data_IF_399100647886
#
_entry.id   IF_399100647886
#
_cell.length_a   1.000
_cell.length_b   1.000
_cell.length_c   1.000
_cell.angle_alpha   90.00
_cell.angle_beta   90.00
_cell.angle_gamma   90.00
#
_symmetry.space_group_name_H-M   'P 1'
#
loop_
_entity.id
_entity.type
_entity.pdbx_description
1 polymer ?
#
# COMPACT_ATOMS: atom_id res chain seq x y z
N UNK A 1 -42.90 18.82 -26.95
CA UNK A 1 -43.43 17.49 -26.37
C UNK A 1 -42.25 16.94 -26.10
N UNK A 2 -41.31 17.03 -24.88
CA UNK A 2 -41.67 16.41 -23.71
C UNK A 2 -40.24 14.99 -23.83
N UNK A 3 -39.35 15.88 -23.05
CA UNK A 3 -38.25 14.83 -22.38
C UNK A 3 -38.74 13.05 -22.33
N UNK A 4 -37.12 12.51 -22.90
CA UNK A 4 -36.75 11.12 -22.55
C UNK A 4 -35.70 11.45 -21.62
N UNK A 5 -35.43 11.94 -20.48
CA UNK A 5 -34.51 11.10 -19.62
C UNK A 5 -34.84 9.92 -19.29
N UNK A 6 -33.09 9.29 -19.62
CA UNK A 6 -33.04 8.17 -19.11
C UNK A 6 -32.63 8.22 -17.43
N UNK A 7 -32.61 8.08 -16.58
CA UNK A 7 -32.09 7.81 -15.61
C UNK A 7 -32.12 6.34 -15.18
N UNK A 8 -31.07 5.91 -15.53
CA UNK A 8 -31.12 4.29 -14.75
C UNK A 8 -30.10 4.59 -14.21
N UNK A 9 -30.04 4.65 -13.08
CA UNK A 9 -30.45 3.45 -11.72
C UNK A 9 -29.29 2.89 -11.12
N UNK A 10 -28.95 3.25 -10.32
CA UNK A 10 -27.82 2.56 -9.35
C UNK A 10 -27.60 1.01 -9.25
N UNK A 11 -27.58 -0.36 -9.83
CA UNK A 11 -27.61 -1.22 -9.56
C UNK A 11 -26.23 -1.94 -8.47
N UNK A 12 -26.49 -1.64 -7.02
CA UNK A 12 -25.70 -1.96 -5.75
C UNK A 12 -25.52 -3.92 -6.50
N UNK A 13 -24.89 -4.01 -6.97
CA UNK A 13 -24.00 -5.33 -7.31
C UNK A 13 -23.27 -5.40 -5.65
N UNK A 14 -23.74 -5.98 -5.07
CA UNK A 14 -23.19 -6.48 -3.72
C UNK A 14 -22.44 -8.40 -4.03
N UNK A 15 -21.67 -8.13 -5.33
CA UNK A 15 -21.00 -9.39 -5.70
C UNK A 15 -19.77 -9.49 -4.96
N UNK A 16 -19.63 -10.71 -4.08
CA UNK A 16 -18.28 -10.62 -3.45
C UNK A 16 -17.21 -10.78 -4.71
N UNK A 17 -17.09 -9.84 -5.22
CA UNK A 17 -15.49 -9.82 -6.22
C UNK A 17 -14.69 -9.76 -4.81
N UNK A 18 -12.97 -11.32 -5.05
CA UNK A 18 -12.63 -10.61 -4.55
C UNK A 18 -11.64 -9.47 -5.13
N UNK A 19 -12.03 -8.28 -4.88
CA UNK A 19 -11.46 -7.22 -5.22
C UNK A 19 -10.39 -7.02 -4.42
N UNK A 20 -9.05 -7.03 -5.10
CA UNK A 20 -8.00 -6.99 -4.47
C UNK A 20 -7.96 -5.72 -4.16
N UNK A 21 -7.32 -5.10 -2.78
CA UNK A 21 -7.35 -3.54 -2.36
C UNK A 21 -6.73 -2.73 -3.39
N UNK A 22 -7.02 -1.85 -3.78
CA UNK A 22 -5.68 -1.18 -4.63
C UNK A 22 -5.02 -0.46 -3.46
N UNK A 23 -4.54 -0.87 -3.18
CA UNK A 23 -2.86 -0.33 -2.52
C UNK A 23 -2.30 0.91 -2.81
N UNK A 24 -2.49 1.50 -4.27
CA UNK A 24 -2.41 3.01 -4.78
C UNK A 24 -3.28 3.35 -4.33
N UNK A 25 -3.98 3.54 -3.87
CA UNK A 25 -5.31 4.51 -3.95
C UNK A 25 -5.22 4.86 -2.52
N UNK A 26 -4.31 4.24 -1.52
CA UNK A 26 -3.96 4.34 -0.47
C UNK A 26 -3.61 6.13 0.12
N UNK A 27 -3.70 6.77 0.80
CA UNK A 27 -3.20 7.66 1.05
C UNK A 27 -1.99 7.89 1.35
N UNK A 28 -0.60 8.35 0.98
CA UNK A 28 0.87 8.20 1.24
C UNK A 28 1.24 8.09 2.68
N UNK A 29 0.62 8.81 3.41
CA UNK A 29 0.90 8.81 5.39
C UNK A 29 0.77 7.40 5.60
N UNK A 30 -0.64 6.83 5.46
CA UNK A 30 -1.17 5.54 5.78
C UNK A 30 0.42 4.50 4.85
N UNK A 31 0.51 4.28 3.40
CA UNK A 31 1.36 4.09 3.20
C UNK A 31 2.58 3.84 4.13
N UNK A 32 3.08 5.10 4.09
CA UNK A 32 4.53 5.09 4.97
C UNK A 32 4.39 4.67 6.29
N UNK A 33 3.15 4.74 6.96
CA UNK A 33 2.79 3.70 8.56
C UNK A 33 2.99 2.64 8.24
N UNK A 34 2.55 2.04 7.46
CA UNK A 34 2.63 0.57 6.67
C UNK A 34 3.82 -0.18 6.51
N UNK A 35 4.52 1.00 5.79
CA UNK A 35 6.20 0.38 5.72
C UNK A 35 6.49 0.31 6.48
N UNK A 36 6.92 1.14 7.42
CA UNK A 36 7.59 1.89 9.34
C UNK A 36 7.03 0.74 9.52
N UNK A 37 6.36 -0.16 9.63
CA UNK A 37 6.02 -1.49 10.56
C UNK A 37 6.95 -2.64 9.86
N UNK A 38 7.52 -2.76 9.26
CA UNK A 38 8.53 -4.00 8.35
C UNK A 38 9.46 -3.86 8.98
N UNK A 39 10.09 -5.12 8.47
CA UNK A 39 12.15 -4.72 9.52
C UNK A 39 12.20 -4.26 8.37
N UNK A 40 13.56 -3.62 9.03
CA UNK A 40 14.53 -2.84 8.03
C UNK A 40 15.28 -3.25 7.35
N UNK A 41 15.57 -4.70 7.63
CA UNK A 41 15.96 -5.34 5.99
C UNK A 41 15.03 -6.13 4.77
N UNK A 42 13.62 -6.31 5.20
CA UNK A 42 12.89 -5.89 4.06
C UNK A 42 12.23 -5.11 3.60
N UNK A 43 12.44 -3.87 4.46
CA UNK A 43 12.22 -2.81 3.44
C UNK A 43 13.53 -1.88 2.43
N UNK A 44 14.40 -2.31 2.72
CA UNK A 44 16.01 -1.97 2.34
C UNK A 44 15.99 -3.06 0.44
N UNK A 45 15.70 -4.50 0.99
CA UNK A 45 15.51 -5.50 0.31
C UNK A 45 14.64 -5.85 -0.90
N UNK A 46 12.93 -5.34 -0.19
CA UNK A 46 11.90 -5.68 -1.09
C UNK A 46 11.07 -4.49 -1.45
N UNK A 47 10.36 -3.90 -0.08
CA UNK A 47 9.51 -2.85 -0.44
C UNK A 47 10.41 -1.31 -1.36
N UNK A 48 11.27 -0.91 -1.04
CA UNK A 48 12.00 -0.56 -2.49
C UNK A 48 11.67 -0.95 -3.44
N UNK A 49 11.75 -1.67 -3.76
CA UNK A 49 11.41 -2.23 -5.19
C UNK A 49 10.47 -2.83 -5.85
N UNK A 50 9.59 -2.43 -5.06
CA UNK A 50 8.12 -2.69 -5.49
C UNK A 50 7.41 -2.04 -6.48
N UNK A 51 7.12 -0.54 -6.44
CA UNK A 51 6.98 0.14 -7.30
C UNK A 51 7.59 1.68 -6.74
N UNK A 52 7.56 2.79 -8.12
CA UNK A 52 7.74 4.56 -7.59
C UNK A 52 7.65 4.86 -6.69
N UNK A 53 6.38 4.39 -6.03
CA UNK A 53 5.37 5.09 -5.07
C UNK A 53 6.19 4.68 -3.60
N UNK A 54 6.26 3.64 -3.32
CA UNK A 54 7.24 2.94 -2.67
C UNK A 54 8.48 3.11 -2.31
N UNK A 55 9.27 3.13 -3.44
CA UNK A 55 10.54 3.72 -3.39
C UNK A 55 10.50 5.08 -3.02
N UNK A 56 9.58 6.08 -3.55
CA UNK A 56 9.91 7.71 -3.26
C UNK A 56 9.48 7.69 -2.02
N UNK A 57 8.50 6.89 -1.21
CA UNK A 57 8.73 6.69 -0.16
C UNK A 57 9.36 6.05 1.24
N UNK A 58 10.20 5.28 0.91
CA UNK A 58 11.59 4.70 1.35
C UNK A 58 12.76 5.84 1.34
N UNK A 59 12.32 7.44 0.46
CA UNK A 59 13.33 8.10 0.27
C UNK A 59 13.45 9.12 1.23
N UNK A 60 12.64 9.26 2.13
CA UNK A 60 11.72 10.35 3.01
C UNK A 60 12.89 9.85 4.15
N UNK A 61 13.67 11.14 4.59
CA UNK A 61 14.52 10.65 5.87
C UNK A 61 13.24 10.43 6.83
N UNK A 62 11.97 10.57 7.35
CA UNK A 62 10.96 10.56 8.26
C UNK A 62 10.64 9.08 8.00
N UNK A 63 11.04 8.42 7.32
CA UNK A 63 10.97 6.52 6.95
C UNK A 63 11.77 5.83 8.01
N UNK A 64 13.43 7.12 8.38
CA UNK A 64 14.32 6.26 8.66
C UNK A 64 14.98 6.60 9.66
N UNK A 65 13.58 7.53 10.92
CA UNK A 65 13.61 7.89 11.65
C UNK A 65 14.35 7.25 13.15
N UNK A 66 13.60 5.57 12.96
CA UNK A 66 14.08 4.78 13.78
C UNK A 66 14.18 3.48 13.27
N UNK A 67 15.09 3.04 12.79
CA UNK A 67 15.97 1.96 12.27
C UNK A 67 16.11 0.95 13.69
N UNK A 68 15.25 -0.15 13.20
CA UNK A 68 15.50 -1.50 14.05
C UNK A 68 16.09 -2.40 13.11
N UNK A 69 17.01 -2.92 13.51
CA UNK A 69 18.06 -4.12 12.56
C UNK A 69 17.69 -5.04 13.41
N UNK A 70 16.68 -6.51 13.30
CA UNK A 70 17.17 -7.27 14.23
C UNK A 70 18.00 -8.27 13.32
N UNK A 71 18.91 -8.88 14.28
CA UNK A 71 19.67 -9.84 13.86
C UNK A 71 18.91 -11.38 14.15
N UNK A 72 17.99 -11.40 13.29
CA UNK A 72 17.42 -12.72 13.05
C UNK A 72 17.93 -13.43 11.81
N UNK A 73 18.49 -14.42 12.49
CA UNK A 73 19.35 -15.23 11.28
C UNK A 73 20.39 -14.99 10.37
N UNK A 74 21.77 -15.22 11.27
CA UNK A 74 22.84 -15.80 11.50
C UNK A 74 23.44 -17.43 12.11
N UNK A 75 21.86 -17.90 12.72
CA UNK A 75 22.21 -19.56 12.77
C UNK A 75 20.74 -20.28 12.18
N UNK A 76 21.44 -20.82 11.30
CA UNK A 76 20.09 -22.11 10.65
C UNK A 76 20.14 -23.23 11.51
N UNK A 77 18.72 -23.36 11.89
CA UNK A 77 18.37 -23.79 12.65
C UNK A 77 18.36 -25.57 12.44
#
# INVERSE_FOLDING_TARGET
>A
MASSSITEKEADAYGESTTVPNWLQLPRDITANILQRLDTIDIVTSVCHVCPLWWNICKDPFMWRTIKIQLSECFPR
#
